data_IF_848511342870
#
_entry.id   IF_848511342870
#
_cell.length_a   1.000
_cell.length_b   1.000
_cell.length_c   1.000
_cell.angle_alpha   90.00
_cell.angle_beta   90.00
_cell.angle_gamma   90.00
#
_symmetry.space_group_name_H-M   'P 1'
#
loop_
_entity.id
_entity.type
_entity.pdbx_description
1 polymer ?
#
# COMPACT_ATOMS: atom_id res chain seq x y z
N UNK A 1 -34.64 -8.61 -8.36
CA UNK A 1 -34.56 -8.63 -9.75
C UNK A 1 -32.83 -7.76 -9.32
N UNK A 2 -31.74 -8.25 -9.51
CA UNK A 2 -30.61 -7.21 -10.08
C UNK A 2 -30.76 -6.24 -10.91
N UNK A 3 -30.65 -5.21 -10.80
CA UNK A 3 -30.52 -3.64 -11.59
C UNK A 3 -29.19 -3.91 -11.75
N UNK A 4 -29.22 -4.41 -13.38
CA UNK A 4 -27.45 -4.20 -14.46
C UNK A 4 -27.11 -3.08 -14.13
N UNK A 5 -25.79 -3.12 -12.99
CA UNK A 5 -25.38 -1.68 -13.49
C UNK A 5 -25.25 -0.84 -14.78
N UNK A 6 -25.74 0.44 -15.33
CA UNK A 6 -25.56 0.48 -16.65
C UNK A 6 -24.23 0.41 -17.21
N UNK A 7 -23.97 -0.10 -18.09
CA UNK A 7 -22.84 0.85 -19.04
C UNK A 7 -22.08 1.85 -18.84
N UNK A 8 -20.91 1.74 -19.52
CA UNK A 8 -20.17 3.15 -19.53
C UNK A 8 -21.01 4.21 -20.45
N UNK A 9 -21.66 5.30 -19.81
CA UNK A 9 -22.25 6.27 -20.37
C UNK A 9 -21.04 6.88 -20.70
N UNK A 10 -21.63 7.47 -22.48
CA UNK A 10 -20.48 8.47 -23.24
C UNK A 10 -20.30 9.31 -22.25
N UNK A 11 -18.96 10.04 -22.47
CA UNK A 11 -18.78 11.26 -21.84
C UNK A 11 -19.52 12.56 -21.97
N UNK A 12 -20.17 12.89 -23.21
CA UNK A 12 -21.22 13.78 -23.95
C UNK A 12 -22.76 14.01 -23.18
N UNK A 13 -22.84 12.22 -22.44
CA UNK A 13 -24.33 11.96 -21.84
C UNK A 13 -23.80 12.04 -20.17
N UNK A 14 -22.98 12.20 -19.95
CA UNK A 14 -22.55 12.00 -18.55
C UNK A 14 -23.40 13.31 -17.70
N UNK A 15 -24.18 12.80 -16.59
CA UNK A 15 -24.94 13.83 -15.95
C UNK A 15 -24.02 14.32 -15.19
N UNK A 16 -24.90 15.90 -15.17
CA UNK A 16 -24.04 17.13 -14.57
C UNK A 16 -23.48 16.81 -13.07
N UNK A 17 -22.25 17.49 -12.73
CA UNK A 17 -22.01 17.08 -11.37
C UNK A 17 -22.99 17.75 -10.19
N UNK A 18 -22.91 17.30 -9.39
CA UNK A 18 -24.07 17.85 -8.18
C UNK A 18 -23.34 18.91 -7.46
N UNK A 19 -24.01 19.69 -6.22
CA UNK A 19 -23.41 20.55 -5.96
C UNK A 19 -22.02 19.89 -4.40
N UNK A 20 -23.20 18.89 -3.94
CA UNK A 20 -22.11 18.03 -2.98
C UNK A 20 -20.43 17.27 -3.80
N UNK A 21 -20.27 17.29 -4.82
CA UNK A 21 -19.20 17.01 -5.77
C UNK A 21 -18.46 17.75 -6.07
N UNK A 22 -19.08 19.41 -6.37
CA UNK A 22 -18.11 20.45 -6.28
C UNK A 22 -17.54 20.54 -4.80
N UNK A 23 -18.44 20.37 -3.53
CA UNK A 23 -17.73 20.90 -2.68
C UNK A 23 -16.79 20.07 -1.70
N UNK A 24 -16.46 18.54 -2.72
CA UNK A 24 -15.52 18.03 -2.46
C UNK A 24 -14.08 18.03 -3.33
N UNK A 25 -14.21 18.46 -4.44
CA UNK A 25 -13.68 18.64 -5.10
C UNK A 25 -12.39 19.55 -5.04
N UNK A 26 -11.48 19.12 -5.68
CA UNK A 26 -10.09 19.72 -5.51
C UNK A 26 -10.32 21.41 -6.21
N UNK A 27 -9.71 22.19 -5.90
CA UNK A 27 -9.50 23.52 -6.23
C UNK A 27 -8.20 23.98 -6.50
N UNK A 28 -7.68 24.45 -7.69
CA UNK A 28 -6.28 24.37 -8.32
C UNK A 28 -6.62 25.65 -8.75
N UNK A 29 -5.59 26.55 -8.86
CA UNK A 29 -5.77 27.64 -9.75
C UNK A 29 -4.43 27.49 -10.59
N UNK A 30 -3.78 27.75 -11.71
CA UNK A 30 -2.60 27.57 -12.31
C UNK A 30 -1.92 26.40 -11.68
N UNK A 31 -2.41 25.05 -11.79
CA UNK A 31 -1.82 24.46 -11.28
C UNK A 31 -1.13 23.67 -10.13
N UNK A 32 -1.55 25.27 -9.34
CA UNK A 32 -0.76 25.21 -7.81
C UNK A 32 -2.46 24.94 -7.12
N UNK A 33 -2.53 23.93 -5.91
CA UNK A 33 -3.82 23.01 -5.10
C UNK A 33 -4.12 23.98 -4.09
N UNK A 34 -4.78 24.85 -4.22
CA UNK A 34 -5.22 26.15 -2.65
C UNK A 34 -5.86 24.83 -2.04
N UNK A 35 -6.91 24.32 -2.41
CA UNK A 35 -7.83 23.52 -1.57
C UNK A 35 -7.62 21.62 -1.93
N UNK A 36 -7.27 21.04 -0.86
CA UNK A 36 -7.55 19.23 -1.75
C UNK A 36 -8.57 18.61 -1.51
N UNK A 37 -9.15 17.82 -2.40
CA UNK A 37 -10.06 16.70 -2.59
C UNK A 37 -10.18 16.68 -0.82
N UNK A 38 -11.73 16.39 -1.28
CA UNK A 38 -11.59 15.65 0.26
C UNK A 38 -13.04 14.50 0.28
N UNK A 39 -12.58 13.48 0.82
CA UNK A 39 -13.29 12.01 0.49
C UNK A 39 -12.20 10.58 0.36
N UNK A 40 -12.88 9.53 0.30
CA UNK A 40 -12.00 8.19 0.34
C UNK A 40 -11.03 7.54 -0.46
N UNK A 41 -11.33 8.46 -1.69
CA UNK A 41 -10.55 8.18 -3.08
C UNK A 41 -9.46 9.35 -2.97
N UNK A 42 -9.48 10.05 -1.64
CA UNK A 42 -8.16 11.16 -1.70
C UNK A 42 -7.10 10.88 -1.12
N UNK A 43 -7.10 9.76 -0.10
CA UNK A 43 -6.07 9.45 0.46
C UNK A 43 -6.48 7.81 -0.22
N UNK A 44 -5.90 7.61 -1.51
CA UNK A 44 -5.09 6.20 -1.69
C UNK A 44 -5.19 5.20 -0.63
N UNK A 45 -5.37 3.52 -1.24
CA UNK A 45 -5.89 2.93 -0.13
C UNK A 45 -4.17 2.45 -0.04
N UNK A 46 -3.87 3.09 1.09
CA UNK A 46 -2.48 3.04 2.19
C UNK A 46 -2.71 1.57 2.30
N UNK A 47 -1.57 0.87 1.83
CA UNK A 47 -1.40 -0.53 2.39
C UNK A 47 -2.09 -0.87 3.82
N UNK A 48 -2.94 -2.03 4.27
CA UNK A 48 -3.53 -2.22 5.21
C UNK A 48 -2.59 -2.60 6.38
N UNK A 49 -2.95 -2.05 7.23
CA UNK A 49 -1.62 -2.07 8.39
C UNK A 49 -2.07 -3.62 8.58
N UNK A 50 -0.41 -4.13 8.72
CA UNK A 50 -0.71 -5.67 9.06
C UNK A 50 -0.62 -5.76 10.83
N UNK A 51 -1.31 -6.48 11.11
CA UNK A 51 -1.49 -6.89 12.77
C UNK A 51 -0.06 -7.09 13.56
N UNK A 52 1.00 -7.78 12.64
CA UNK A 52 2.20 -8.36 13.29
C UNK A 52 3.17 -7.62 12.24
N UNK A 53 3.87 -7.03 11.67
CA UNK A 53 4.66 -6.70 10.60
C UNK A 53 6.31 -7.59 11.06
N UNK A 54 6.97 -7.49 9.90
CA UNK A 54 8.22 -7.84 10.38
C UNK A 54 9.22 -6.85 11.17
N UNK A 55 9.34 -6.99 12.82
CA UNK A 55 10.44 -6.38 13.17
C UNK A 55 11.35 -6.21 12.62
N UNK A 56 11.99 -4.80 12.31
CA UNK A 56 13.27 -4.89 12.22
C UNK A 56 14.42 -4.57 13.48
N UNK A 57 15.07 -5.69 13.66
CA UNK A 57 16.02 -5.55 14.97
C UNK A 57 17.74 -5.53 14.72
N UNK A 58 18.07 -5.13 15.21
CA UNK A 58 19.88 -5.14 15.04
C UNK A 58 20.78 -6.40 15.80
N UNK A 59 21.20 -7.07 15.19
CA UNK A 59 21.88 -8.40 15.94
C UNK A 59 22.98 -8.22 15.37
N UNK A 60 24.57 -8.60 16.05
CA UNK A 60 25.89 -8.99 15.64
C UNK A 60 25.88 -9.99 15.23
N UNK A 61 26.19 -10.71 14.28
CA UNK A 61 26.71 -12.21 13.61
C UNK A 61 28.40 -12.43 13.99
N UNK A 62 28.72 -13.36 13.80
CA UNK A 62 29.94 -13.56 13.74
C UNK A 62 30.22 -13.32 12.09
N UNK A 63 31.38 -13.39 11.69
CA UNK A 63 31.91 -12.76 10.64
C UNK A 63 31.89 -13.76 9.47
N UNK A 64 32.11 -14.84 10.02
CA UNK A 64 32.20 -16.25 9.04
C UNK A 64 30.32 -16.70 8.44
N UNK A 65 29.65 -16.11 9.91
CA UNK A 65 28.51 -17.01 9.72
C UNK A 65 27.58 -15.61 8.96
N UNK A 66 28.01 -14.56 8.66
CA UNK A 66 27.56 -13.39 8.00
C UNK A 66 28.07 -13.55 6.26
N UNK A 67 28.96 -13.77 6.60
CA UNK A 67 29.59 -14.19 5.13
C UNK A 67 28.78 -15.46 4.17
N UNK A 68 28.91 -16.65 4.76
CA UNK A 68 28.00 -17.83 4.70
C UNK A 68 26.25 -17.46 3.97
N UNK A 69 26.00 -16.56 5.36
CA UNK A 69 24.81 -16.33 4.78
C UNK A 69 24.68 -15.59 3.44
N UNK A 70 25.36 -14.55 3.60
CA UNK A 70 25.35 -13.95 2.24
C UNK A 70 25.32 -14.84 0.74
N UNK A 71 26.49 -15.09 0.75
CA UNK A 71 27.07 -16.06 0.07
C UNK A 71 25.89 -17.33 -0.13
N UNK A 72 25.07 -17.36 0.35
CA UNK A 72 23.75 -18.22 0.13
C UNK A 72 22.96 -17.80 -1.28
N UNK A 73 23.22 -16.24 -0.93
CA UNK A 73 22.45 -15.87 -2.34
C UNK A 73 21.22 -14.67 -2.46
N UNK A 74 20.07 -14.53 -3.44
CA UNK A 74 19.06 -13.76 -2.89
C UNK A 74 17.83 -14.50 -2.38
N UNK A 75 17.48 -13.65 -1.26
CA UNK A 75 16.60 -14.36 0.09
C UNK A 75 17.31 -14.81 1.14
N UNK A 76 18.36 -14.53 1.55
CA UNK A 76 19.29 -15.43 2.65
C UNK A 76 18.55 -14.82 3.91
N UNK A 77 18.00 -13.61 3.81
CA UNK A 77 17.38 -12.79 5.52
C UNK A 77 16.29 -13.50 5.63
N UNK A 78 15.12 -14.30 4.37
CA UNK A 78 14.00 -14.67 4.56
C UNK A 78 14.25 -16.20 5.27
N UNK A 79 15.44 -16.59 4.48
CA UNK A 79 16.11 -17.99 5.13
C UNK A 79 16.61 -18.18 6.56
N UNK A 80 17.33 -17.34 7.08
CA UNK A 80 17.90 -17.32 8.32
C UNK A 80 16.70 -16.72 9.30
N UNK A 81 15.14 -16.02 8.85
CA UNK A 81 14.40 -15.90 9.45
C UNK A 81 13.50 -17.35 10.05
N UNK A 82 13.20 -18.40 8.91
CA UNK A 82 12.84 -19.37 8.90
C UNK A 82 13.75 -20.36 10.01
N UNK A 83 14.84 -20.38 9.61
CA UNK A 83 15.72 -21.44 10.37
C UNK A 83 15.29 -20.80 11.82
N UNK A 84 15.05 -19.30 12.35
CA UNK A 84 14.88 -18.95 13.74
C UNK A 84 13.72 -19.48 14.56
N UNK A 85 12.89 -19.59 13.09
CA UNK A 85 11.32 -20.05 14.35
C UNK A 85 11.45 -21.78 14.21
N UNK A 86 12.09 -22.28 13.06
CA UNK A 86 12.09 -23.58 13.53
C UNK A 86 13.24 -23.81 14.56
N UNK A 87 13.93 -23.01 15.00
CA UNK A 87 14.85 -23.36 16.48
C UNK A 87 13.53 -23.04 17.45
N UNK A 88 12.60 -21.78 17.55
CA UNK A 88 12.07 -21.57 18.64
C UNK A 88 10.74 -22.82 19.04
N UNK A 89 10.55 -23.98 17.72
CA UNK A 89 9.60 -24.59 18.14
C UNK A 89 9.98 -25.75 18.14
N UNK A 90 11.47 -25.91 18.65
CA UNK A 90 11.89 -27.12 18.96
C UNK A 90 11.19 -27.30 20.12
#
# INVERSE_FOLDING_TARGET
MAELSPGPVDPDDAPAWTDEQFARAEIAENGAVLEPATGTLTKGPGRHALDHPKQRVTLRLDHDVAEALRASGKGWQTRVNSVLREWLEQ
#
